data_IF_409235717160
#
_entry.id   IF_409235717160
#
_cell.length_a   1.000
_cell.length_b   1.000
_cell.length_c   1.000
_cell.angle_alpha   90.00
_cell.angle_beta   90.00
_cell.angle_gamma   90.00
#
_symmetry.space_group_name_H-M   'P 1'
#
loop_
_entity.id
_entity.type
_entity.pdbx_description
1 polymer ?
#
# COMPACT_ATOMS: atom_id res chain seq x y z
N UNK A 1 -29.35 -50.48 37.41
CA UNK A 1 -29.28 -49.99 36.36
C UNK A 1 -29.71 -51.30 35.15
N UNK A 2 -30.85 -51.54 35.40
CA UNK A 2 -31.15 -52.44 34.09
C UNK A 2 -30.55 -51.88 32.67
N UNK A 3 -29.96 -52.55 31.77
CA UNK A 3 -29.98 -52.97 30.38
C UNK A 3 -30.85 -52.25 29.62
N UNK A 4 -30.61 -51.44 28.42
CA UNK A 4 -32.24 -50.79 27.61
C UNK A 4 -32.78 -52.02 27.03
N UNK A 5 -34.00 -52.06 27.33
CA UNK A 5 -34.91 -52.89 25.60
C UNK A 5 -34.24 -52.99 24.42
N UNK A 6 -34.73 -54.13 23.78
CA UNK A 6 -34.42 -53.96 22.37
C UNK A 6 -34.53 -52.66 21.56
N UNK A 7 -36.12 -52.43 21.98
CA UNK A 7 -36.62 -51.49 21.44
C UNK A 7 -35.97 -50.06 21.77
N UNK A 8 -35.96 -49.74 23.21
CA UNK A 8 -35.33 -48.44 23.36
C UNK A 8 -33.58 -48.47 22.58
N UNK A 9 -33.09 -49.34 22.36
CA UNK A 9 -31.92 -49.45 21.65
C UNK A 9 -31.76 -49.24 20.18
N UNK A 10 -32.95 -49.48 19.66
CA UNK A 10 -33.89 -49.41 18.17
C UNK A 10 -33.66 -47.53 17.95
N UNK A 11 -34.47 -47.29 19.28
CA UNK A 11 -34.57 -45.71 19.22
C UNK A 11 -33.52 -45.05 19.56
N UNK A 12 -32.50 -45.15 20.37
CA UNK A 12 -31.43 -44.30 20.12
C UNK A 12 -30.44 -44.84 19.19
N UNK A 13 -29.90 -45.71 18.45
CA UNK A 13 -29.73 -45.49 17.49
C UNK A 13 -30.26 -45.01 16.09
N UNK A 14 -31.49 -44.80 15.97
CA UNK A 14 -32.19 -44.26 14.94
C UNK A 14 -31.80 -42.39 15.41
N UNK A 15 -31.72 -42.05 16.60
CA UNK A 15 -31.51 -40.94 17.09
C UNK A 15 -30.10 -40.93 16.94
N UNK A 16 -29.21 -41.52 17.16
CA UNK A 16 -27.78 -41.20 16.64
C UNK A 16 -27.19 -41.47 15.04
N UNK A 17 -27.72 -41.79 14.59
CA UNK A 17 -27.48 -42.00 12.93
C UNK A 17 -28.21 -40.86 12.67
N UNK A 18 -29.42 -39.67 13.21
CA UNK A 18 -30.27 -38.82 12.76
C UNK A 18 -29.30 -37.38 13.21
N UNK A 19 -28.83 -37.47 14.58
CA UNK A 19 -27.66 -36.09 15.15
C UNK A 19 -26.04 -36.60 14.48
N UNK A 20 -25.62 -37.85 13.73
CA UNK A 20 -24.42 -37.81 13.22
C UNK A 20 -24.64 -37.07 11.97
N UNK A 21 -25.73 -37.20 11.46
CA UNK A 21 -25.91 -36.41 9.99
C UNK A 21 -25.61 -35.17 9.56
N UNK A 22 -26.51 -34.72 11.11
CA UNK A 22 -27.27 -33.01 11.01
C UNK A 22 -25.31 -32.36 11.29
N UNK A 23 -24.63 -33.26 12.43
CA UNK A 23 -23.29 -32.82 12.74
C UNK A 23 -22.39 -32.88 11.63
N UNK A 24 -22.64 -34.00 10.52
CA UNK A 24 -21.54 -33.51 9.39
C UNK A 24 -22.27 -32.61 8.57
N UNK A 25 -23.56 -32.67 8.26
CA UNK A 25 -23.72 -31.17 7.69
C UNK A 25 -23.24 -29.90 8.33
N UNK A 26 -23.62 -29.99 9.14
CA UNK A 26 -22.81 -28.46 9.78
C UNK A 26 -21.46 -28.32 9.83
N UNK A 27 -20.32 -29.48 10.11
CA UNK A 27 -19.25 -29.20 10.05
C UNK A 27 -18.94 -28.97 8.17
N UNK A 28 -19.84 -29.49 6.82
CA UNK A 28 -19.62 -29.07 5.86
C UNK A 28 -19.96 -27.49 5.91
N UNK A 29 -20.53 -27.00 6.07
CA UNK A 29 -21.51 -25.50 6.13
C UNK A 29 -20.22 -24.84 6.79
N UNK A 30 -19.72 -25.22 8.36
CA UNK A 30 -18.39 -24.25 8.44
C UNK A 30 -16.93 -24.85 7.94
N UNK A 31 -17.06 -25.67 7.40
CA UNK A 31 -15.63 -25.62 5.96
C UNK A 31 -15.85 -24.63 4.77
N UNK A 32 -17.17 -24.59 4.34
CA UNK A 32 -17.67 -23.77 3.23
C UNK A 32 -17.49 -22.49 4.04
N UNK A 33 -17.97 -21.66 5.10
CA UNK A 33 -18.25 -20.46 5.17
C UNK A 33 -16.29 -20.07 5.75
N UNK A 34 -15.63 -21.15 6.41
CA UNK A 34 -14.41 -21.07 6.93
C UNK A 34 -13.38 -20.37 5.66
N UNK A 35 -13.58 -20.75 3.96
CA UNK A 35 -12.81 -20.64 3.29
C UNK A 35 -13.11 -18.97 2.57
N UNK A 36 -14.15 -18.49 3.00
CA UNK A 36 -14.97 -17.29 2.06
C UNK A 36 -13.92 -16.24 2.98
N UNK A 37 -13.76 -15.46 3.74
CA UNK A 37 -12.18 -15.17 4.65
C UNK A 37 -11.28 -15.45 3.58
N UNK A 38 -10.95 -16.49 3.59
CA UNK A 38 -9.34 -16.36 2.80
C UNK A 38 -9.27 -15.75 1.54
N UNK A 39 -10.53 -15.65 0.60
CA UNK A 39 -10.72 -15.42 -0.66
C UNK A 39 -10.84 -14.25 -0.72
N UNK A 40 -11.50 -13.26 0.29
CA UNK A 40 -12.01 -11.92 0.52
C UNK A 40 -10.68 -11.25 0.97
N UNK A 41 -9.90 -11.55 1.45
CA UNK A 41 -8.47 -10.76 1.81
C UNK A 41 -7.45 -11.17 1.05
N UNK A 42 -7.68 -12.19 -0.13
CA UNK A 42 -6.67 -12.17 -0.88
C UNK A 42 -7.28 -10.55 -2.18
N UNK A 43 -8.59 -10.85 -1.99
CA UNK A 43 -9.54 -9.65 -3.14
C UNK A 43 -8.86 -8.28 -2.27
N UNK A 44 -8.85 -8.02 -1.17
CA UNK A 44 -8.40 -7.22 -0.45
C UNK A 44 -7.00 -6.62 -1.03
N UNK A 45 -6.43 -7.45 -0.68
CA UNK A 45 -4.96 -7.59 -0.61
C UNK A 45 -4.57 -6.67 -2.72
N UNK A 46 -5.53 -7.49 -3.35
CA UNK A 46 -5.25 -7.04 -4.88
C UNK A 46 -5.33 -5.84 -4.98
N UNK A 47 -6.49 -5.62 -4.55
CA UNK A 47 -7.23 -3.82 -4.66
C UNK A 47 -6.21 -3.04 -4.03
N UNK A 48 -5.73 -3.53 -2.84
CA UNK A 48 -4.86 -2.52 -2.16
C UNK A 48 -3.55 -2.05 -2.79
N UNK A 49 -3.49 -3.30 -3.43
CA UNK A 49 -1.97 -3.04 -4.24
C UNK A 49 -1.89 -2.31 -5.24
N UNK A 50 -3.25 -2.70 -6.50
CA UNK A 50 -3.83 -1.43 -7.66
C UNK A 50 -3.65 0.11 -7.49
N UNK A 51 -4.65 0.17 -5.70
CA UNK A 51 -4.88 1.30 -4.98
C UNK A 51 -3.57 2.16 -5.01
N UNK A 52 -2.71 1.63 -4.32
CA UNK A 52 -1.48 2.18 -4.05
C UNK A 52 -0.15 2.35 -5.52
N UNK A 53 -0.61 1.63 -6.43
CA UNK A 53 0.17 1.68 -7.51
C UNK A 53 -0.22 2.69 -8.25
N UNK A 54 -1.65 2.61 -8.36
CA UNK A 54 -2.63 4.13 -8.79
C UNK A 54 -2.15 5.42 -8.31
N UNK A 55 -2.33 5.79 -6.95
CA UNK A 55 -1.88 6.67 -6.01
C UNK A 55 -0.51 7.20 -6.70
N UNK A 56 0.69 6.23 -6.24
CA UNK A 56 2.34 6.35 -6.76
C UNK A 56 2.09 6.92 -8.24
N UNK A 57 1.36 6.32 -9.15
CA UNK A 57 1.70 7.27 -10.58
C UNK A 57 0.81 8.40 -10.69
N UNK A 58 -0.14 8.63 -9.51
CA UNK A 58 -0.67 10.10 -9.49
C UNK A 58 -0.16 10.71 -8.90
N UNK A 59 0.93 10.41 -7.85
CA UNK A 59 1.38 11.20 -7.11
C UNK A 59 2.00 12.66 -7.49
N UNK A 60 1.70 13.76 -6.65
CA UNK A 60 2.09 14.85 -6.93
C UNK A 60 3.28 15.30 -7.68
N UNK A 61 4.14 14.76 -7.46
CA UNK A 61 5.46 15.00 -7.14
C UNK A 61 5.90 14.20 -8.75
N UNK A 62 5.07 13.72 -9.11
CA UNK A 62 5.13 13.05 -10.89
C UNK A 62 3.86 13.95 -11.57
N UNK A 63 3.51 14.88 -11.20
CA UNK A 63 2.61 15.34 -12.14
C UNK A 63 2.58 16.79 -12.35
N UNK A 64 3.67 16.78 -11.30
CA UNK A 64 4.17 18.36 -11.27
C UNK A 64 5.05 18.44 -12.62
N UNK A 65 4.55 19.54 -13.47
CA UNK A 65 5.05 19.97 -14.76
C UNK A 65 6.55 20.13 -14.73
N UNK A 66 6.95 20.36 -15.59
CA UNK A 66 8.66 20.34 -15.64
C UNK A 66 8.61 21.90 -15.33
N UNK A 67 8.07 22.89 -15.98
CA UNK A 67 7.75 24.22 -15.80
C UNK A 67 7.89 24.94 -14.52
N UNK A 68 7.09 23.77 -13.32
CA UNK A 68 6.97 24.30 -11.89
C UNK A 68 8.05 24.19 -11.26
N UNK A 69 8.13 22.83 -11.83
CA UNK A 69 9.85 22.10 -11.09
C UNK A 69 10.73 22.90 -11.10
N UNK A 70 11.26 23.92 -12.32
CA UNK A 70 12.12 24.67 -12.79
C UNK A 70 11.83 25.89 -12.19
N UNK A 71 10.05 26.56 -11.74
CA UNK A 71 10.04 27.70 -10.63
C UNK A 71 10.88 27.04 -9.66
N UNK A 72 10.41 25.98 -8.83
CA UNK A 72 10.80 25.82 -7.65
C UNK A 72 12.21 26.25 -7.39
N UNK A 73 13.41 25.52 -8.62
CA UNK A 73 14.39 25.22 -8.55
C UNK A 73 14.82 26.83 -8.60
N UNK A 74 14.64 27.07 -9.56
CA UNK A 74 15.27 28.71 -9.34
C UNK A 74 14.65 29.74 -8.22
N UNK A 75 13.61 29.25 -7.34
CA UNK A 75 12.97 30.26 -6.10
C UNK A 75 14.28 29.63 -4.50
N UNK A 76 14.61 28.54 -5.08
CA UNK A 76 15.31 27.74 -4.01
C UNK A 76 17.20 28.25 -4.81
N UNK A 77 17.09 28.89 -5.03
CA UNK A 77 18.23 29.32 -5.69
C UNK A 77 18.93 30.33 -5.33
N UNK A 78 20.33 30.34 -4.35
CA UNK A 78 20.87 31.26 -4.20
C UNK A 78 20.37 33.27 -4.34
N UNK A 79 20.62 33.15 -5.81
CA UNK A 79 19.98 34.81 -6.82
C UNK A 79 18.31 34.85 -6.67
N UNK A 80 17.27 33.81 -5.83
CA UNK A 80 16.38 34.21 -6.11
C UNK A 80 16.08 35.16 -4.70
N UNK A 81 16.20 36.11 -4.56
CA UNK A 81 15.76 37.05 -3.21
C UNK A 81 14.29 37.20 -2.95
N UNK A 82 13.86 36.10 -1.80
CA UNK A 82 13.18 36.79 -1.28
C UNK A 82 12.34 35.90 0.09
N UNK A 83 13.07 34.36 0.05
CA UNK A 83 12.47 33.90 1.10
C UNK A 83 13.90 33.09 1.78
N UNK A 84 14.36 32.84 3.17
CA UNK A 84 15.17 32.52 3.58
C UNK A 84 15.62 31.15 3.10
N UNK A 85 15.50 30.19 1.94
CA UNK A 85 15.74 29.46 1.42
C UNK A 85 17.35 29.41 1.52
N UNK A 86 17.87 29.95 1.98
CA UNK A 86 19.54 29.52 2.10
C UNK A 86 20.47 28.42 2.48
N UNK A 87 19.02 27.98 3.16
CA UNK A 87 19.84 26.89 3.72
C UNK A 87 19.94 25.56 2.88
N UNK A 88 19.05 25.09 1.72
CA UNK A 88 19.38 24.26 1.38
C UNK A 88 19.28 24.31 -0.48
N UNK A 89 20.70 23.74 -0.76
CA UNK A 89 21.33 24.00 -2.35
C UNK A 89 20.49 23.63 -3.09
N UNK A 90 20.15 24.28 -4.66
CA UNK A 90 19.04 23.92 -5.58
C UNK A 90 19.48 22.57 -5.65
N UNK A 91 20.26 22.04 -5.77
CA UNK A 91 20.83 20.10 -6.09
C UNK A 91 20.48 19.33 -4.78
N UNK A 92 19.52 20.17 -3.79
CA UNK A 92 19.38 18.78 -2.55
C UNK A 92 18.16 18.55 -2.72
N UNK A 93 17.49 19.50 -3.63
CA UNK A 93 15.86 18.60 -4.42
C UNK A 93 16.21 18.19 -5.60
N UNK A 94 16.92 17.93 -5.77
CA UNK A 94 17.10 16.84 -7.42
C UNK A 94 17.55 15.87 -7.00
N UNK A 95 17.02 15.78 -5.57
CA UNK A 95 17.26 13.93 -5.17
C UNK A 95 16.14 13.47 -4.70
N UNK A 96 15.10 14.23 -5.23
CA UNK A 96 13.42 13.85 -5.33
C UNK A 96 13.45 12.62 -5.99
N UNK A 97 13.82 12.55 -7.28
CA UNK A 97 13.20 12.01 -7.93
C UNK A 97 14.19 11.66 -9.75
N UNK A 98 14.04 11.25 -10.32
CA UNK A 98 14.80 10.79 -11.71
C UNK A 98 14.32 11.99 -12.26
N UNK A 99 12.94 12.67 -12.24
CA UNK A 99 12.13 13.72 -13.08
C UNK A 99 13.09 14.91 -12.46
N UNK A 100 12.85 15.22 -10.77
CA UNK A 100 13.50 16.30 -10.60
C UNK A 100 15.13 16.37 -10.70
N UNK A 101 15.91 15.12 -10.79
CA UNK A 101 16.94 15.11 -11.57
C UNK A 101 17.12 15.76 -12.99
N UNK A 102 16.75 15.32 -13.79
CA UNK A 102 16.33 15.57 -15.39
C UNK A 102 16.02 17.08 -15.45
N UNK A 103 14.94 17.79 -14.46
CA UNK A 103 14.94 19.06 -15.01
C UNK A 103 16.15 19.79 -14.29
N UNK A 104 16.32 19.90 -13.26
CA UNK A 104 17.67 20.40 -12.55
C UNK A 104 18.89 20.36 -13.21
N UNK A 105 18.96 19.15 -14.09
CA UNK A 105 20.88 19.46 -15.02
C UNK A 105 20.02 20.13 -16.23
N UNK A 106 18.72 20.50 -17.00
CA UNK A 106 18.45 20.76 -18.08
C UNK A 106 18.71 22.62 -17.64
N UNK A 107 18.28 22.66 -16.40
CA UNK A 107 18.16 24.01 -16.08
C UNK A 107 19.52 24.80 -16.30
N UNK A 108 20.06 25.24 -17.15
CA UNK A 108 21.25 25.85 -17.03
C UNK A 108 21.68 27.13 -16.07
N UNK A 109 20.58 27.93 -15.76
CA UNK A 109 20.76 29.12 -14.82
C UNK A 109 21.18 28.71 -13.34
N UNK A 110 20.51 27.37 -13.59
CA UNK A 110 21.24 26.84 -11.73
C UNK A 110 22.51 26.57 -11.31
N UNK A 111 23.27 25.89 -12.84
CA UNK A 111 24.57 25.68 -12.48
C UNK A 111 25.41 27.30 -13.39
N UNK A 112 24.53 28.21 -13.35
CA UNK A 112 25.55 28.84 -13.62
C UNK A 112 26.93 29.75 -12.49
N UNK A 113 26.28 29.22 -11.57
CA UNK A 113 27.05 29.55 -10.25
C UNK A 113 27.65 28.74 -9.32
N UNK A 114 28.72 27.87 -9.02
CA UNK A 114 28.81 27.11 -7.80
C UNK A 114 29.98 27.59 -6.62
N UNK A 115 29.08 27.34 -5.56
CA UNK A 115 29.98 27.64 -4.50
C UNK A 115 30.57 26.76 -3.60
N UNK A 116 32.09 26.22 -3.63
CA UNK A 116 32.40 25.32 -3.20
C UNK A 116 32.59 25.20 -1.97
N UNK A 117 32.32 24.64 -0.42
CA UNK A 117 33.20 24.69 1.06
C UNK A 117 33.78 23.55 1.22
N UNK A 118 35.14 23.71 1.66
CA UNK A 118 35.86 22.70 1.91
C UNK A 118 36.11 23.14 3.51
N UNK A 119 35.63 21.66 4.14
CA UNK A 119 36.07 21.95 5.63
C UNK A 119 37.79 22.05 5.99
N UNK A 120 37.59 22.96 7.20
CA UNK A 120 38.73 23.01 7.98
C UNK A 120 39.80 21.50 8.35
#
# INVERSE_FOLDING_TARGET
NAPPSPEERLELAEIAAQSSRAVADLERRIAQAQGMPDSLVCELGVATEQLRSSKMLLHPIRTLSDDVLYEIFICCSPTCLMIPLRTLPPWTISQVSQQWRLVAVSASCLWSSISLYFPS
#
